data_IF_406485670732
#
_entry.id   IF_406485670732
#
_cell.length_a   1.000
_cell.length_b   1.000
_cell.length_c   1.000
_cell.angle_alpha   90.00
_cell.angle_beta   90.00
_cell.angle_gamma   90.00
#
_symmetry.space_group_name_H-M   'P 1'
#
loop_
_entity.id
_entity.type
_entity.pdbx_description
1 polymer ?
#
# COMPACT_ATOMS: atom_id res chain seq x y z
N UNK A 1 -15.46 -1.00 2.89
CA UNK A 1 -15.37 0.60 3.21
C UNK A 1 -14.07 0.69 3.85
N UNK A 2 -13.08 1.31 3.86
CA UNK A 2 -11.76 1.24 4.75
C UNK A 2 -11.51 2.63 5.32
N UNK A 3 -11.47 3.44 6.52
CA UNK A 3 -11.92 4.46 6.95
C UNK A 3 -10.20 5.53 6.84
N UNK A 4 -9.61 4.97 6.32
CA UNK A 4 -7.96 5.31 6.61
C UNK A 4 -7.99 5.85 4.95
N UNK A 5 -8.59 5.67 3.96
CA UNK A 5 -8.50 7.02 3.04
C UNK A 5 -9.19 8.05 2.94
N UNK A 6 -8.39 8.88 3.42
CA UNK A 6 -8.61 10.39 3.66
C UNK A 6 -7.71 11.12 3.01
N UNK A 7 -7.51 11.26 1.71
CA UNK A 7 -6.18 11.61 1.33
C UNK A 7 -7.17 12.91 0.58
N UNK A 8 -6.69 14.35 1.19
CA UNK A 8 -7.23 15.63 0.24
C UNK A 8 -6.87 15.42 -1.03
N UNK A 9 -5.67 15.02 -1.69
CA UNK A 9 -6.07 14.95 -3.11
C UNK A 9 -5.82 13.37 -3.35
N UNK A 10 -6.41 13.07 -3.91
CA UNK A 10 -6.28 11.14 -4.08
C UNK A 10 -5.83 10.91 -5.45
N UNK A 11 -4.69 10.11 -5.75
CA UNK A 11 -3.90 9.69 -6.71
C UNK A 11 -5.32 9.12 -7.68
N UNK A 12 -6.76 8.18 -7.44
CA UNK A 12 -7.14 7.55 -8.10
C UNK A 12 -8.13 8.69 -8.62
N UNK A 13 -7.73 9.94 -8.71
CA UNK A 13 -8.85 11.14 -9.25
C UNK A 13 -8.11 11.79 -10.59
N UNK A 14 -6.92 11.38 -10.52
CA UNK A 14 -6.18 11.86 -11.80
C UNK A 14 -6.58 11.14 -12.91
N UNK A 15 -6.82 11.46 -14.03
CA UNK A 15 -7.40 10.61 -15.22
C UNK A 15 -6.02 10.11 -15.87
N UNK A 16 -4.78 10.24 -15.67
CA UNK A 16 -3.42 9.63 -16.10
C UNK A 16 -3.20 8.48 -15.16
N UNK A 17 -4.08 8.44 -14.05
CA UNK A 17 -3.83 7.08 -13.19
C UNK A 17 -4.81 5.90 -13.16
N UNK A 18 -5.89 6.66 -13.43
CA UNK A 18 -7.51 6.38 -13.31
C UNK A 18 -8.14 6.94 -14.08
N UNK A 19 -8.60 6.20 -15.33
CA UNK A 19 -9.71 6.88 -16.53
C UNK A 19 -11.07 6.88 -15.50
N UNK A 20 -11.53 8.28 -15.38
CA UNK A 20 -12.60 8.59 -14.65
C UNK A 20 -13.88 8.31 -15.55
N UNK A 21 -14.83 7.10 -14.72
CA UNK A 21 -16.34 6.82 -15.41
C UNK A 21 -16.42 5.40 -16.10
N UNK A 22 -15.57 5.06 -15.46
CA UNK A 22 -15.09 3.27 -16.37
C UNK A 22 -15.93 2.36 -15.05
N UNK A 23 -16.51 1.53 -15.59
CA UNK A 23 -17.27 0.21 -14.48
C UNK A 23 -17.20 -0.60 -14.73
N UNK A 24 -16.37 -1.97 -14.47
CA UNK A 24 -15.47 -1.93 -13.32
C UNK A 24 -13.93 -0.66 -13.44
N UNK A 25 -13.73 -0.19 -12.80
CA UNK A 25 -12.53 0.33 -12.89
C UNK A 25 -11.32 -0.13 -12.86
N UNK A 26 -10.48 0.81 -14.27
CA UNK A 26 -9.19 -0.08 -13.95
C UNK A 26 -8.30 -0.61 -12.97
N UNK A 27 -7.66 -1.28 -13.50
CA UNK A 27 -6.99 -2.11 -12.25
C UNK A 27 -6.04 -1.15 -11.51
N UNK A 28 -5.31 -0.33 -11.96
CA UNK A 28 -4.59 1.04 -11.28
C UNK A 28 -5.38 1.07 -10.30
N UNK A 29 -6.56 1.39 -10.30
CA UNK A 29 -7.32 1.94 -8.82
C UNK A 29 -6.92 0.63 -7.43
N UNK A 30 -7.02 -0.31 -7.74
CA UNK A 30 -6.74 -1.05 -6.87
C UNK A 30 -5.22 -1.29 -6.42
N UNK A 31 -4.09 -1.14 -7.31
CA UNK A 31 -3.04 -1.02 -7.23
C UNK A 31 -2.31 -0.07 -6.36
N UNK A 32 -3.13 1.49 -6.60
CA UNK A 32 -2.89 2.75 -5.60
C UNK A 32 -3.56 2.57 -4.43
N UNK A 33 -4.62 1.62 -4.22
CA UNK A 33 -5.50 1.58 -3.25
C UNK A 33 -4.62 0.81 -2.15
N UNK A 34 -3.96 -0.38 -2.57
CA UNK A 34 -3.14 -1.70 -1.64
C UNK A 34 -2.18 -0.98 -1.28
N UNK A 35 -1.23 -0.08 -2.26
CA UNK A 35 -0.18 0.78 -1.98
C UNK A 35 -0.20 1.86 -0.71
N UNK A 36 -1.43 2.35 -0.78
CA UNK A 36 -1.54 3.78 0.03
C UNK A 36 -2.22 2.90 1.68
N UNK A 37 -2.60 1.38 1.80
CA UNK A 37 -3.41 1.42 2.64
C UNK A 37 -2.86 0.02 3.20
N UNK A 38 -2.15 -0.89 3.00
CA UNK A 38 -1.27 -2.34 3.13
C UNK A 38 -0.93 -2.04 4.45
N UNK A 39 0.43 -0.95 4.57
CA UNK A 39 0.74 -0.54 5.82
C UNK A 39 -0.02 -0.35 7.49
N UNK A 40 -1.25 0.48 6.68
CA UNK A 40 -1.92 0.63 8.19
C UNK A 40 -3.49 -0.57 8.48
N UNK A 41 -3.21 -1.29 6.95
CA UNK A 41 -4.48 -2.36 7.40
C UNK A 41 -4.04 -3.96 8.63
N UNK A 42 -5.39 -3.57 9.33
CA UNK A 42 -5.13 -4.46 10.50
C UNK A 42 -6.14 -5.99 10.18
N UNK A 43 -6.53 -5.82 8.99
CA UNK A 43 -7.60 -7.12 8.63
C UNK A 43 -8.71 -7.28 8.89
N UNK A 44 -9.50 -6.30 9.04
CA UNK A 44 -10.73 -6.25 9.51
C UNK A 44 -11.96 -6.97 8.44
N UNK A 45 -11.38 -7.23 7.21
CA UNK A 45 -11.80 -8.10 6.57
C UNK A 45 -13.34 -6.98 5.43
N UNK A 46 -13.46 -5.93 5.94
CA UNK A 46 -14.71 -5.25 5.56
C UNK A 46 -14.29 -4.46 3.98
N UNK A 47 -13.05 -4.56 3.72
CA UNK A 47 -13.18 -4.12 2.36
C UNK A 47 -13.49 -5.47 1.20
N UNK A 48 -13.61 -6.88 2.09
CA UNK A 48 -13.69 -7.87 0.90
C UNK A 48 -15.21 -8.00 1.38
N UNK A 49 -15.86 -8.03 2.32
CA UNK A 49 -17.70 -8.60 2.64
C UNK A 49 -18.23 -7.22 2.03
N UNK A 50 -17.66 -6.44 1.27
CA UNK A 50 -18.28 -5.02 0.62
C UNK A 50 -18.02 -5.18 -0.56
N UNK A 51 -16.99 -6.16 -1.46
CA UNK A 51 -16.77 -6.03 -2.55
C UNK A 51 -17.76 -6.75 -3.49
N UNK A 52 -17.96 -5.97 -4.11
CA UNK A 52 -19.66 -6.39 -5.20
C UNK A 52 -18.94 -7.54 -6.43
N UNK A 53 -17.70 -7.53 -6.60
CA UNK A 53 -17.17 -8.42 -7.51
C UNK A 53 -16.15 -9.99 -7.20
N UNK A 54 -16.59 -9.78 -5.18
CA UNK A 54 -15.85 -11.20 -4.70
C UNK A 54 -14.62 -10.79 -4.67
N UNK A 55 -13.76 -9.91 -4.44
CA UNK A 55 -12.14 -9.83 -4.91
C UNK A 55 -11.75 -10.08 -3.53
N UNK A 56 -10.87 -10.84 -3.05
CA UNK A 56 -10.35 -11.13 -1.67
C UNK A 56 -9.44 -10.35 -1.45
N UNK A 57 -9.75 -9.03 -1.17
CA UNK A 57 -8.86 -7.64 -1.01
C UNK A 57 -8.37 -8.37 0.99
N UNK A 58 -9.23 -8.58 1.57
CA UNK A 58 -8.34 -8.79 2.45
C UNK A 58 -6.86 -9.45 2.59
N UNK A 59 -6.90 -10.70 1.39
CA UNK A 59 -5.67 -11.52 1.13
C UNK A 59 -4.55 -10.83 0.50
N UNK A 60 -5.11 -9.97 -0.01
CA UNK A 60 -3.86 -8.83 -0.76
C UNK A 60 -3.17 -7.90 0.29
N UNK A 61 -4.15 -7.29 1.27
CA UNK A 61 -3.15 -6.54 2.44
C UNK A 61 -2.32 -7.20 3.03
N UNK A 62 -2.96 -8.50 3.55
CA UNK A 62 -1.90 -9.10 4.43
C UNK A 62 -1.10 -9.79 3.57
N UNK A 63 -0.79 -10.07 2.38
CA UNK A 63 -0.01 -10.36 2.21
C UNK A 63 1.24 -9.40 2.30
N UNK A 64 1.34 -8.02 1.55
CA UNK A 64 1.99 -6.52 2.05
C UNK A 64 2.15 -6.52 3.02
N UNK A 65 1.31 -6.84 4.22
CA UNK A 65 1.72 -6.93 5.44
C UNK A 65 2.42 -7.65 6.43
N UNK A 66 2.21 -8.96 5.72
CA UNK A 66 3.62 -9.67 6.07
C UNK A 66 4.85 -9.37 5.66
N UNK A 67 4.95 -9.13 4.22
CA UNK A 67 6.49 -8.65 3.41
C UNK A 67 6.94 -7.53 4.57
N UNK A 68 6.23 -6.50 4.52
CA UNK A 68 6.47 -5.27 5.61
C UNK A 68 6.77 -5.43 6.79
N UNK A 69 6.01 -6.33 7.49
CA UNK A 69 6.63 -7.00 8.76
C UNK A 69 7.79 -7.69 8.79
N UNK A 70 8.49 -8.69 7.65
CA UNK A 70 9.67 -9.39 7.48
C UNK A 70 10.06 -8.20 7.54
N UNK A 71 10.39 -7.01 6.56
CA UNK A 71 11.60 -6.45 6.00
C UNK A 71 11.67 -5.40 7.02
N UNK A 72 10.81 -4.84 7.87
CA UNK A 72 10.97 -3.76 8.68
C UNK A 72 9.85 -3.70 10.49
N UNK A 73 9.90 -4.77 10.81
CA UNK A 73 9.37 -5.47 11.96
C UNK A 73 7.98 -4.37 11.87
N UNK A 74 7.49 -4.00 10.99
CA UNK A 74 6.50 -3.34 11.34
C UNK A 74 4.71 -3.88 11.57
N UNK A 75 4.13 -3.63 12.47
CA UNK A 75 2.60 -3.76 12.76
C UNK A 75 1.78 -2.97 13.07
N UNK A 76 0.71 -3.02 11.78
CA UNK A 76 -0.17 -2.13 11.87
C UNK A 76 -1.26 -2.15 12.97
N UNK A 77 -1.42 -1.11 13.27
CA UNK A 77 -2.28 -0.86 14.63
C UNK A 77 -2.23 -1.17 16.00
N UNK A 78 -0.80 -1.10 16.17
CA UNK A 78 0.09 -1.32 17.81
C UNK A 78 0.70 -0.18 18.04
N UNK A 79 1.04 1.11 17.17
CA UNK A 79 1.91 1.70 17.62
C UNK A 79 0.97 2.72 16.79
N UNK A 80 1.62 4.12 17.17
CA UNK A 80 0.58 5.45 16.42
C UNK A 80 2.60 5.95 15.42
N UNK A 81 3.24 5.26 15.31
CA UNK A 81 4.56 6.03 14.41
C UNK A 81 3.82 5.93 12.69
N UNK A 82 4.24 6.62 12.21
CA UNK A 82 3.66 6.94 11.16
C UNK A 82 4.30 5.34 10.06
N UNK A 83 2.99 4.98 8.89
CA UNK A 83 3.40 3.51 8.22
C UNK A 83 4.90 4.15 7.47
N UNK A 84 5.22 2.71 7.23
CA UNK A 84 6.66 2.91 6.25
C UNK A 84 6.46 2.99 5.07
N UNK A 85 5.15 3.01 4.69
CA UNK A 85 5.10 3.54 3.29
C UNK A 85 4.88 5.13 2.89
N UNK A 86 4.55 5.45 4.22
CA UNK A 86 4.25 7.28 4.65
C UNK A 86 5.37 7.74 4.99
N UNK A 87 6.83 7.14 5.02
CA UNK A 87 8.25 7.50 5.34
C UNK A 87 8.90 7.96 4.16
N UNK A 88 8.75 7.02 3.12
CA UNK A 88 10.02 7.21 2.27
C UNK A 88 10.18 8.59 1.59
N UNK A 89 10.92 8.83 2.18
CA UNK A 89 11.35 10.43 1.49
C UNK A 89 12.25 9.55 0.47
N UNK A 90 11.29 9.42 -0.88
CA UNK A 90 12.44 9.01 -1.98
C UNK A 90 13.82 9.32 -2.46
N UNK A 91 13.73 10.77 -2.46
CA UNK A 91 15.57 11.10 -2.58
C UNK A 91 16.30 10.71 -1.32
N UNK A 92 15.81 10.74 -0.21
CA UNK A 92 16.85 10.12 1.23
C UNK A 92 16.76 8.82 1.02
N UNK A 93 15.83 7.79 0.82
CA UNK A 93 15.95 6.62 0.70
C UNK A 93 17.14 6.79 -0.83
N UNK A 94 16.94 7.09 -1.64
CA UNK A 94 17.86 6.70 -3.01
C UNK A 94 19.04 6.96 -2.90
N UNK A 95 19.75 7.85 -2.18
CA UNK A 95 20.86 8.07 -1.47
C UNK A 95 20.94 7.18 -0.86
N UNK A 96 20.57 6.32 0.27
CA UNK A 96 20.76 5.56 0.94
C UNK A 96 21.01 4.44 -0.08
N UNK A 97 20.56 4.29 -0.75
CA UNK A 97 20.69 2.52 -1.46
C UNK A 97 21.57 3.15 -2.57
N UNK A 98 21.91 3.85 -3.03
CA UNK A 98 22.97 4.19 -3.74
C UNK A 98 24.33 4.39 -3.28
N UNK A 99 24.31 4.44 -1.65
CA UNK A 99 25.40 4.33 -0.88
C UNK A 99 25.88 3.32 -0.35
N UNK A 100 24.81 2.18 -0.06
CA UNK A 100 25.52 1.32 -0.13
C UNK A 100 25.81 -0.01 -1.59
N UNK A 101 25.79 0.46 -2.56
CA UNK A 101 25.82 0.12 -3.87
C UNK A 101 25.03 -1.26 -4.40
N UNK A 102 23.82 -0.55 -3.88
CA UNK A 102 22.32 -1.96 -4.03
C UNK A 102 21.52 -0.81 -4.28
N UNK A 103 20.45 -1.34 -5.57
CA UNK A 103 18.94 -0.58 -5.81
C UNK A 103 18.43 -1.11 -5.09
N UNK A 104 18.27 -2.06 -3.85
CA UNK A 104 17.64 -3.31 -3.25
C UNK A 104 17.31 -2.80 -1.55
N UNK A 105 16.20 -2.55 -1.17
CA UNK A 105 16.09 -2.22 0.08
C UNK A 105 16.50 -2.89 0.97
N UNK A 106 16.38 -4.53 0.26
CA UNK A 106 16.62 -5.64 1.06
C UNK A 106 17.14 -6.78 -0.17
N UNK A 107 17.94 -7.79 0.02
CA UNK A 107 18.57 -8.61 -0.83
C UNK A 107 17.33 -9.64 -0.92
N UNK A 108 16.53 -9.82 -2.12
CA UNK A 108 15.40 -10.46 -2.43
C UNK A 108 15.60 -11.50 -2.97
N UNK A 109 16.72 -11.62 -2.83
CA UNK A 109 17.63 -13.06 -4.35
C UNK A 109 18.87 -14.14 -3.33
N UNK A 110 18.71 -14.03 -2.34
CA UNK A 110 18.99 -14.93 -0.77
C UNK A 110 18.37 -16.17 -1.37
#
# INVERSE_FOLDING_TARGET
NCPICYCVECSTKKPYLVEPGQVPPPFMFHLIRYAHIADSCINCGQCEEHCAMDIPNSLFMHAMQVDLQEMFGHTPGVDMELPVLALVEEPTERKRLASTGDDQIFDIFK
#
